data_IF_026177053375
#
_entry.id   IF_026177053375
#
_cell.length_a   1.000
_cell.length_b   1.000
_cell.length_c   1.000
_cell.angle_alpha   90.00
_cell.angle_beta   90.00
_cell.angle_gamma   90.00
#
_symmetry.space_group_name_H-M   'P 1'
#
loop_
_entity.id
_entity.type
_entity.pdbx_description
1 polymer ?
#
# COMPACT_ATOMS: atom_id res chain seq x y z
N UNK A 1 17.51 6.75 -40.40
CA UNK A 1 16.67 7.32 -39.09
C UNK A 1 15.82 6.53 -38.45
N UNK A 2 15.86 5.65 -36.83
CA UNK A 2 15.41 4.58 -36.53
C UNK A 2 14.48 5.38 -35.07
N UNK A 3 13.50 5.66 -35.45
CA UNK A 3 12.44 6.14 -34.59
C UNK A 3 12.18 5.06 -33.28
N UNK A 4 12.88 4.89 -32.16
CA UNK A 4 12.30 4.31 -31.05
C UNK A 4 10.77 4.86 -30.81
N UNK A 5 9.92 3.86 -30.57
CA UNK A 5 8.91 3.92 -30.27
C UNK A 5 9.27 3.43 -28.83
N UNK A 6 8.21 4.60 -27.70
CA UNK A 6 8.02 3.97 -26.24
C UNK A 6 6.69 3.58 -26.06
N UNK A 7 6.89 2.69 -25.96
CA UNK A 7 5.77 1.62 -25.48
C UNK A 7 5.32 1.91 -24.19
N UNK A 8 3.87 2.14 -23.62
CA UNK A 8 3.51 2.36 -22.60
C UNK A 8 4.17 0.96 -21.82
N UNK A 9 4.47 1.61 -20.28
CA UNK A 9 5.20 1.03 -19.74
C UNK A 9 3.48 0.29 -19.01
N UNK A 10 2.90 -1.08 -18.85
CA UNK A 10 1.83 -1.23 -18.13
C UNK A 10 1.89 -0.98 -16.52
N UNK A 11 1.36 -0.26 -15.52
CA UNK A 11 1.32 -0.84 -14.52
C UNK A 11 1.37 -1.66 -14.28
N UNK A 12 2.23 -2.33 -13.37
CA UNK A 12 2.16 -3.21 -12.14
C UNK A 12 1.23 -3.17 -11.38
N UNK A 13 0.23 -3.93 -11.10
CA UNK A 13 -0.89 -3.83 -10.07
C UNK A 13 -0.27 -3.44 -8.61
N UNK A 14 -0.47 -2.64 -7.75
CA UNK A 14 0.20 -2.34 -6.81
C UNK A 14 0.14 -3.60 -5.98
N UNK A 15 1.13 -3.48 -5.24
CA UNK A 15 1.20 -4.71 -4.21
C UNK A 15 0.19 -4.63 -3.27
N UNK A 16 -0.37 -5.77 -2.65
CA UNK A 16 -1.80 -5.52 -1.64
C UNK A 16 -1.65 -6.41 -0.79
N UNK A 17 -2.17 -6.03 0.35
CA UNK A 17 -2.39 -7.24 1.15
C UNK A 17 -3.91 -7.41 1.30
N UNK A 18 -4.29 -8.85 1.53
CA UNK A 18 -6.23 -8.61 1.97
C UNK A 18 -5.77 -9.51 3.18
N UNK A 19 -6.95 -8.61 4.17
CA UNK A 19 -7.60 -9.11 5.33
C UNK A 19 -9.20 -10.03 5.21
N UNK A 20 -8.99 -11.29 5.53
CA UNK A 20 -10.38 -11.49 5.70
C UNK A 20 -11.11 -11.27 6.92
N UNK A 21 -12.22 -10.97 6.94
CA UNK A 21 -12.82 -10.47 7.95
C UNK A 21 -13.45 -11.39 8.93
N UNK A 22 -13.51 -12.58 8.46
CA UNK A 22 -14.13 -13.79 9.42
C UNK A 22 -12.23 -14.06 10.44
N UNK A 23 -11.95 -14.26 9.76
CA UNK A 23 -10.92 -14.46 10.50
C UNK A 23 -9.38 -12.97 10.27
N UNK A 24 -9.80 -12.11 10.80
CA UNK A 24 -8.67 -10.77 10.64
C UNK A 24 -7.73 -11.52 11.09
N UNK A 25 -6.32 -11.33 10.48
CA UNK A 25 -4.94 -11.30 10.64
C UNK A 25 -4.55 -10.31 9.77
N UNK A 26 -3.77 -10.03 10.43
CA UNK A 26 -3.12 -8.98 9.62
C UNK A 26 -1.88 -9.75 8.90
N UNK A 27 -1.43 -9.39 8.10
CA UNK A 27 0.26 -9.57 7.46
C UNK A 27 1.09 -9.36 8.20
N UNK A 28 2.51 -10.54 7.87
CA UNK A 28 3.32 -10.78 8.67
C UNK A 28 4.32 -9.82 8.32
N UNK A 29 4.72 -9.23 9.00
CA UNK A 29 5.91 -7.71 9.63
C UNK A 29 6.61 -7.61 7.71
N UNK A 30 7.16 -8.95 7.55
CA UNK A 30 8.01 -8.67 6.33
C UNK A 30 7.10 -8.54 5.24
N UNK A 31 5.83 -8.93 4.73
CA UNK A 31 5.13 -8.56 3.97
C UNK A 31 4.29 -6.92 4.34
N UNK A 32 4.58 -6.72 5.24
CA UNK A 32 4.30 -4.99 5.61
C UNK A 32 5.49 -4.17 5.00
N UNK A 33 6.32 -4.70 5.11
CA UNK A 33 8.41 -3.84 4.85
C UNK A 33 8.09 -3.73 3.62
N UNK A 34 7.36 -4.80 2.99
CA UNK A 34 7.32 -5.10 1.50
C UNK A 34 6.71 -4.36 0.43
N UNK A 35 5.45 -4.23 1.40
CA UNK A 35 4.32 -3.25 0.70
C UNK A 35 4.79 -1.80 0.55
N UNK A 36 5.31 -1.54 2.20
CA UNK A 36 5.29 -0.27 2.90
C UNK A 36 6.85 0.37 2.29
N UNK A 37 7.57 -0.34 1.73
CA UNK A 37 9.25 0.22 2.35
C UNK A 37 9.97 0.72 3.30
N UNK A 38 9.41 0.33 4.50
CA UNK A 38 10.04 0.49 5.85
C UNK A 38 10.39 -0.71 6.33
N UNK A 39 12.21 0.10 6.05
CA UNK A 39 12.99 -1.48 6.83
C UNK A 39 13.40 -0.93 8.48
N UNK A 40 12.69 -0.11 9.34
CA UNK A 40 12.80 -0.50 10.19
C UNK A 40 11.72 -0.99 11.31
N UNK A 41 11.93 -2.28 11.52
CA UNK A 41 11.21 -3.42 12.51
C UNK A 41 10.46 -2.54 13.69
N UNK A 42 10.55 -1.43 14.55
CA UNK A 42 9.89 -0.36 15.26
C UNK A 42 8.80 0.16 14.20
N UNK A 43 9.54 0.96 13.57
CA UNK A 43 8.01 1.39 12.57
C UNK A 43 7.31 0.49 11.73
N UNK A 44 7.82 -0.65 11.66
CA UNK A 44 6.78 -1.48 10.28
C UNK A 44 5.81 -1.96 11.79
N UNK A 45 6.50 -2.31 12.59
CA UNK A 45 5.12 -2.65 13.73
C UNK A 45 4.40 -1.75 14.21
N UNK A 46 4.58 -0.23 14.37
CA UNK A 46 3.43 0.91 14.64
C UNK A 46 2.78 0.46 13.60
N UNK A 47 2.98 0.52 12.09
CA UNK A 47 2.51 0.94 10.84
C UNK A 47 1.48 -0.35 10.82
N UNK A 48 1.73 -1.51 11.43
CA UNK A 48 1.19 -2.60 11.28
C UNK A 48 -0.26 -2.74 12.41
N UNK A 49 0.09 -2.36 13.60
CA UNK A 49 -0.78 -2.08 14.64
C UNK A 49 -2.10 -1.06 14.19
N UNK A 50 -1.48 -0.18 13.58
CA UNK A 50 -2.55 1.22 12.96
C UNK A 50 -3.27 0.70 11.78
N UNK A 51 -3.07 -0.50 11.01
CA UNK A 51 -3.25 -0.85 10.20
C UNK A 51 -4.02 -2.32 10.60
N UNK A 52 -3.91 -2.80 11.41
CA UNK A 52 -4.91 -3.52 12.15
C UNK A 52 -6.38 -2.87 13.22
N UNK A 53 -6.03 -1.87 13.40
CA UNK A 53 -7.16 -1.27 13.85
C UNK A 53 -7.85 -0.80 12.97
N UNK A 54 -7.73 -0.05 11.59
CA UNK A 54 -8.14 0.19 10.37
C UNK A 54 -9.03 -0.82 9.91
N UNK A 55 -8.54 -2.16 9.89
CA UNK A 55 -8.82 -3.22 9.30
C UNK A 55 -10.04 -4.09 9.84
N UNK A 56 -9.70 -3.72 11.14
CA UNK A 56 -11.03 -4.26 12.03
C UNK A 56 -12.31 -3.54 11.64
N UNK A 57 -12.02 -1.89 12.33
CA UNK A 57 -13.54 -1.15 11.65
C UNK A 57 -14.01 -1.04 10.40
N UNK A 58 -13.31 -1.51 9.29
CA UNK A 58 -13.78 -1.75 8.29
C UNK A 58 -14.45 -2.82 8.28
N UNK A 59 -14.10 -4.23 8.74
CA UNK A 59 -14.32 -5.64 9.00
C UNK A 59 -15.87 -5.17 9.68
N UNK A 60 -16.19 -4.27 10.47
CA UNK A 60 -17.88 -3.75 11.25
C UNK A 60 -19.07 -4.02 10.07
N UNK A 61 -17.84 -2.75 8.61
CA UNK A 61 -19.10 -2.61 7.82
C UNK A 61 -19.68 -3.88 7.47
N UNK A 62 -21.32 -3.92 7.50
CA UNK A 62 -21.92 -4.98 7.07
C UNK A 62 -22.07 -5.35 5.26
N UNK A 63 -21.72 -5.98 5.49
CA UNK A 63 -21.37 -7.07 3.80
C UNK A 63 -20.07 -7.06 3.61
N UNK A 64 -19.05 -6.23 4.69
CA UNK A 64 -17.85 -6.66 4.37
C UNK A 64 -17.13 -8.12 4.87
N UNK A 65 -16.59 -8.61 3.50
CA UNK A 65 -15.97 -9.70 3.55
C UNK A 65 -14.32 -10.09 3.58
N UNK A 66 -13.75 -8.90 3.20
CA UNK A 66 -12.49 -8.54 2.85
C UNK A 66 -12.37 -7.36 2.63
N UNK A 67 -11.08 -6.64 3.43
CA UNK A 67 -10.32 -5.59 3.10
C UNK A 67 -9.25 -6.07 2.48
N UNK A 68 -9.18 -4.57 1.28
CA UNK A 68 -7.42 -5.00 0.73
C UNK A 68 -6.86 -3.60 0.99
N UNK A 69 -5.98 -3.95 1.12
CA UNK A 69 -4.78 -2.66 1.87
C UNK A 69 -4.05 -2.71 0.46
N UNK A 70 -3.89 -1.22 -0.02
CA UNK A 70 -2.81 -1.06 -0.77
C UNK A 70 -1.77 -0.20 -0.51
N UNK A 71 -0.68 0.02 -1.35
CA UNK A 71 0.60 1.25 -1.31
C UNK A 71 0.12 2.03 -1.84
N UNK A 72 -0.53 3.11 -2.17
CA UNK A 72 -0.43 4.26 -3.21
C UNK A 72 0.77 4.59 -3.01
N UNK A 73 1.77 4.81 -3.97
CA UNK A 73 3.21 5.35 -4.41
C UNK A 73 2.39 7.41 -3.91
N UNK A 74 3.27 7.85 -2.89
CA UNK A 74 3.20 9.07 -2.73
C UNK A 74 3.30 9.98 -3.99
N UNK A 75 1.95 10.60 -4.46
CA UNK A 75 2.40 11.39 -6.00
C UNK A 75 3.82 12.50 -5.55
N UNK A 76 4.41 12.12 -6.37
CA UNK A 76 5.58 12.84 -6.01
C UNK A 76 5.57 14.49 -6.18
N UNK A 77 5.26 15.09 -5.08
CA UNK A 77 5.06 16.38 -4.94
C UNK A 77 5.98 17.18 -5.95
N UNK A 78 5.00 17.67 -6.94
CA UNK A 78 6.43 18.31 -7.64
C UNK A 78 7.12 19.08 -7.38
N UNK A 79 8.51 19.47 -8.21
CA UNK A 79 9.25 20.31 -6.87
C UNK A 79 8.46 21.70 -7.21
N UNK A 80 8.57 22.71 -5.96
CA UNK A 80 8.28 23.70 -5.99
C UNK A 80 8.59 24.71 -6.65
N UNK A 81 8.11 25.39 -8.40
CA UNK A 81 8.59 26.21 -8.93
C UNK A 81 9.12 27.23 -8.55
N UNK A 82 10.28 27.42 -8.63
CA UNK A 82 11.20 28.54 -7.89
C UNK A 82 10.64 29.40 -8.98
N UNK A 83 10.19 30.68 -8.84
CA UNK A 83 9.31 31.81 -9.66
C UNK A 83 11.03 32.35 -9.91
N UNK A 84 11.63 32.91 -10.53
CA UNK A 84 12.59 33.55 -10.89
C UNK A 84 11.77 35.17 -10.64
#
# INVERSE_FOLDING_TARGET
MLTLAALPALAAPPAALTVDCQRPALPRQQALAQLTGIDNLGQAYAVRSRLMAQAARACQRTGTQQVRIVSQPAAAAAPPVAAR
#
